data_IF_337237000277
#
_entry.id   IF_337237000277
#
_cell.length_a   1.000
_cell.length_b   1.000
_cell.length_c   1.000
_cell.angle_alpha   90.00
_cell.angle_beta   90.00
_cell.angle_gamma   90.00
#
_symmetry.space_group_name_H-M   'P 1'
#
loop_
_entity.id
_entity.type
_entity.pdbx_description
1 polymer ?
#
# COMPACT_ATOMS: atom_id res chain seq x y z
N UNK A 1 -24.38 29.06 1.69
CA UNK A 1 -24.19 28.53 0.34
C UNK A 1 -23.07 28.04 0.13
N UNK A 2 -23.02 26.40 0.17
CA UNK A 2 -21.88 25.64 -0.09
C UNK A 2 -21.96 25.36 -1.84
N UNK A 3 -21.34 25.66 -2.02
CA UNK A 3 -21.25 24.91 -3.88
C UNK A 3 -20.54 23.89 -3.75
N UNK A 4 -21.91 22.52 -3.55
CA UNK A 4 -21.12 21.28 -4.13
C UNK A 4 -20.62 21.25 -5.50
N UNK A 5 -19.06 21.43 -5.85
CA UNK A 5 -18.68 21.13 -7.07
C UNK A 5 -19.43 19.31 -7.27
N UNK A 6 -19.53 19.54 -8.25
CA UNK A 6 -19.99 18.58 -9.05
C UNK A 6 -19.24 17.43 -9.01
N UNK A 7 -19.33 15.76 -8.54
CA UNK A 7 -18.96 15.08 -8.61
C UNK A 7 -17.72 14.29 -9.86
N UNK A 8 -18.63 14.64 -11.02
CA UNK A 8 -18.01 15.07 -12.67
C UNK A 8 -16.79 15.68 -12.54
N UNK A 9 -16.78 16.68 -12.17
CA UNK A 9 -15.91 18.25 -12.46
C UNK A 9 -14.54 17.35 -11.33
N UNK A 10 -14.66 17.19 -10.12
CA UNK A 10 -13.43 16.61 -9.89
C UNK A 10 -13.26 15.50 -10.19
N UNK A 11 -13.70 13.97 -11.26
CA UNK A 11 -12.73 13.61 -11.50
C UNK A 11 -12.15 14.06 -12.25
N UNK A 12 -13.11 14.63 -13.35
CA UNK A 12 -12.13 15.71 -14.18
C UNK A 12 -11.03 15.90 -13.66
N UNK A 13 -10.88 17.06 -12.52
CA UNK A 13 -9.52 17.37 -12.01
C UNK A 13 -8.88 16.38 -11.91
N UNK A 14 -9.36 15.37 -11.26
CA UNK A 14 -8.20 14.44 -10.96
C UNK A 14 -7.81 13.59 -12.29
N UNK A 15 -8.34 13.09 -13.32
CA UNK A 15 -8.21 12.61 -14.46
C UNK A 15 -7.01 13.91 -15.27
N UNK A 16 -7.01 15.08 -15.29
CA UNK A 16 -6.32 15.84 -15.37
C UNK A 16 -4.77 16.12 -14.23
N UNK A 17 -4.76 16.09 -13.66
CA UNK A 17 -3.73 16.37 -12.32
C UNK A 17 -2.99 14.92 -12.26
N UNK A 18 -3.39 14.02 -12.30
CA UNK A 18 -2.87 12.43 -12.93
C UNK A 18 -2.40 12.64 -14.15
N UNK A 19 -2.73 13.25 -15.73
CA UNK A 19 -1.65 13.21 -16.75
C UNK A 19 -0.28 13.89 -16.56
N UNK A 20 -0.65 15.35 -15.61
CA UNK A 20 0.44 16.60 -16.04
C UNK A 20 2.04 16.28 -14.39
N UNK A 21 1.20 15.05 -13.70
CA UNK A 21 2.31 14.61 -12.19
C UNK A 21 2.48 13.17 -12.71
N UNK A 22 3.58 12.64 -12.59
CA UNK A 22 4.11 11.42 -13.00
C UNK A 22 4.26 10.43 -11.81
N UNK A 23 3.56 10.65 -10.75
CA UNK A 23 3.43 10.68 -9.48
C UNK A 23 4.76 10.92 -8.42
N UNK A 24 5.01 10.86 -7.56
CA UNK A 24 6.66 11.23 -6.52
C UNK A 24 6.71 9.74 -6.61
N UNK A 25 7.94 9.49 -7.59
CA UNK A 25 9.31 8.26 -7.06
C UNK A 25 9.67 8.50 -5.83
N UNK A 26 9.08 7.51 -4.47
CA UNK A 26 10.26 7.80 -3.67
C UNK A 26 10.95 6.23 -3.65
N UNK A 27 12.59 6.43 -2.68
CA UNK A 27 13.19 5.61 -2.39
C UNK A 27 12.33 4.29 -1.56
N UNK A 28 12.52 3.22 -2.05
CA UNK A 28 11.46 1.98 -1.58
C UNK A 28 12.39 1.55 -0.64
N UNK A 29 11.25 1.77 1.02
CA UNK A 29 11.57 1.95 2.14
C UNK A 29 10.92 0.92 2.83
N UNK A 30 9.50 1.01 2.73
CA UNK A 30 8.31 0.00 3.56
C UNK A 30 7.85 -0.99 1.91
N UNK A 31 7.96 -2.25 2.86
CA UNK A 31 7.11 -3.39 2.55
C UNK A 31 5.45 -3.31 3.25
N UNK A 32 4.78 -3.34 2.19
CA UNK A 32 3.15 -3.45 2.62
C UNK A 32 2.62 -4.53 1.76
N UNK A 33 2.34 -5.71 3.18
CA UNK A 33 1.58 -7.19 2.50
C UNK A 33 -0.29 -6.58 2.84
N UNK A 34 -0.37 -6.91 1.53
CA UNK A 34 -2.04 -6.17 1.36
C UNK A 34 -2.53 -4.97 0.67
N UNK A 35 -3.13 -5.26 -0.18
CA UNK A 35 -3.73 -3.87 -0.76
C UNK A 35 -4.78 -3.68 0.07
N UNK A 36 -5.57 -4.40 0.17
CA UNK A 36 -7.04 -3.75 0.67
C UNK A 36 -6.80 -1.98 1.22
N UNK A 37 -8.30 -1.81 1.38
CA UNK A 37 -9.00 -0.52 1.49
C UNK A 37 -8.80 0.18 2.95
N UNK A 38 -8.26 -0.88 4.18
CA UNK A 38 -8.02 -0.30 5.39
C UNK A 38 -6.57 0.56 4.97
N UNK A 39 -5.59 -0.25 4.97
CA UNK A 39 -3.95 0.12 4.26
C UNK A 39 -3.89 1.32 3.70
N UNK A 40 -4.75 0.89 2.67
CA UNK A 40 -4.62 2.51 1.55
C UNK A 40 -4.93 3.52 2.35
N UNK A 41 -6.41 3.53 2.67
CA UNK A 41 -6.86 4.47 3.64
C UNK A 41 -6.36 4.86 5.30
N UNK A 42 -5.29 3.92 5.45
CA UNK A 42 -4.78 4.39 6.90
C UNK A 42 -3.70 4.89 7.10
N UNK A 43 -2.79 3.97 6.03
CA UNK A 43 -1.12 3.17 6.13
C UNK A 43 -1.01 4.41 5.13
N UNK A 44 -1.55 3.83 3.61
CA UNK A 44 -0.63 4.79 2.54
C UNK A 44 -0.87 6.69 2.93
N UNK A 45 -1.94 6.72 3.46
CA UNK A 45 -2.61 7.98 3.69
C UNK A 45 -1.85 9.04 4.75
N UNK A 46 -1.28 7.99 5.97
CA UNK A 46 -0.29 8.57 6.92
C UNK A 46 1.06 8.93 6.31
N UNK A 47 1.67 7.33 5.24
CA UNK A 47 2.72 8.33 4.91
C UNK A 47 2.81 8.97 3.73
N UNK A 48 1.63 9.58 3.10
CA UNK A 48 1.83 10.33 1.99
C UNK A 48 1.67 11.90 2.76
N UNK A 49 1.01 11.51 3.62
CA UNK A 49 1.63 13.30 4.66
C UNK A 49 2.51 13.30 5.21
N UNK A 50 3.26 12.25 5.63
CA UNK A 50 4.54 12.43 6.30
C UNK A 50 5.29 12.65 5.08
N UNK A 51 5.58 12.05 3.81
CA UNK A 51 5.98 12.60 2.93
C UNK A 51 6.19 13.76 2.29
N UNK A 52 5.11 14.36 2.46
CA UNK A 52 4.63 15.70 2.36
C UNK A 52 5.31 16.81 3.47
N UNK A 53 5.21 16.64 4.13
CA UNK A 53 5.29 17.58 5.52
C UNK A 53 6.73 17.07 6.36
N UNK A 54 7.51 16.02 6.10
CA UNK A 54 8.53 15.65 6.66
C UNK A 54 9.56 15.07 5.52
N UNK A 55 10.94 14.87 6.24
CA UNK A 55 12.06 14.79 5.38
C UNK A 55 12.13 13.15 5.37
N UNK A 56 10.72 11.95 5.77
CA UNK A 56 10.83 10.92 5.46
C UNK A 56 11.02 10.64 4.25
N UNK A 57 10.58 10.84 2.95
CA UNK A 57 10.96 10.01 1.77
C UNK A 57 11.10 8.55 1.53
N UNK A 58 9.55 8.16 1.48
CA UNK A 58 9.56 6.44 1.95
C UNK A 58 8.75 6.00 0.80
N UNK A 59 8.96 5.40 -0.04
CA UNK A 59 8.03 4.37 -1.25
C UNK A 59 7.28 3.17 -0.33
N UNK A 60 6.26 2.97 -0.58
CA UNK A 60 5.97 1.87 -0.36
C UNK A 60 5.72 0.98 -1.76
N UNK A 61 6.17 -0.27 -1.32
CA UNK A 61 5.98 -1.31 -2.13
C UNK A 61 4.99 -2.29 -1.91
N UNK A 62 3.78 -2.56 -2.49
CA UNK A 62 2.06 -3.57 -1.86
C UNK A 62 2.68 -4.63 -2.52
N UNK A 63 3.01 -5.64 -1.15
CA UNK A 63 3.06 -6.78 -1.99
C UNK A 63 1.60 -7.90 -1.58
N UNK A 64 1.04 -8.02 -2.91
CA UNK A 64 -0.36 -8.83 -3.03
C UNK A 64 -0.14 -10.22 -2.68
N UNK A 65 -0.68 -10.53 -1.51
CA UNK A 65 -1.02 -12.15 -1.22
C UNK A 65 -2.17 -12.94 -1.64
N UNK A 66 -2.29 -12.66 -2.53
CA UNK A 66 -3.91 -13.76 -3.19
C UNK A 66 -3.48 -13.65 -4.57
N UNK A 67 -3.67 -14.56 -5.39
CA UNK A 67 -3.87 -14.70 -6.78
C UNK A 67 -5.20 -14.18 -6.76
N UNK A 68 -5.36 -13.02 -7.30
CA UNK A 68 -6.91 -12.40 -7.97
C UNK A 68 -5.93 -11.01 -9.08
N UNK A 69 -7.37 -11.06 -10.08
CA UNK A 69 -7.18 -9.67 -10.87
C UNK A 69 -8.29 -9.33 -10.50
N UNK A 70 -8.85 -9.09 -9.01
CA UNK A 70 -9.60 -8.19 -8.52
C UNK A 70 -9.05 -8.09 -6.91
N UNK A 71 -9.04 -6.78 -6.86
CA UNK A 71 -9.19 -5.67 -7.77
C UNK A 71 -8.16 -5.40 -8.63
N UNK A 72 -8.12 -4.80 -9.76
CA UNK A 72 -7.45 -4.53 -10.70
C UNK A 72 -6.06 -4.32 -9.75
N UNK A 73 -4.74 -4.47 -10.45
CA UNK A 73 -3.55 -4.17 -9.59
C UNK A 73 -3.28 -2.27 -9.54
N UNK A 74 -2.41 -1.87 -8.39
CA UNK A 74 -2.15 -0.78 -8.35
C UNK A 74 -1.00 -0.21 -8.76
N UNK A 75 -0.29 -0.74 -9.84
CA UNK A 75 0.29 -0.67 -10.76
C UNK A 75 -0.43 -0.25 -12.14
N UNK A 76 -1.40 -0.71 -12.31
CA UNK A 76 -2.28 0.00 -13.53
C UNK A 76 -2.66 1.31 -13.62
N UNK A 77 -2.12 1.98 -12.36
CA UNK A 77 -2.56 3.62 -12.30
C UNK A 77 -1.30 4.45 -11.63
N UNK A 78 0.24 3.55 -12.00
CA UNK A 78 1.38 3.98 -11.87
C UNK A 78 1.09 4.38 -9.78
N UNK A 79 0.46 3.22 -9.13
CA UNK A 79 0.55 3.36 -7.97
C UNK A 79 -0.79 4.11 -7.46
N UNK A 80 -1.02 5.38 -8.43
CA UNK A 80 -2.08 6.48 -7.57
C UNK A 80 -3.35 6.15 -7.87
N UNK A 81 -4.20 6.78 -6.59
CA UNK A 81 -5.23 6.35 -6.03
C UNK A 81 -6.08 7.76 -5.20
N UNK A 82 -7.01 7.65 -5.43
CA UNK A 82 -7.91 8.76 -4.48
C UNK A 82 -8.15 7.81 -2.90
N UNK A 83 -8.11 8.87 -1.67
CA UNK A 83 -8.61 8.71 -0.29
C UNK A 83 -9.47 9.66 -0.42
N UNK A 84 -10.21 9.10 0.20
CA UNK A 84 -11.78 9.84 0.39
C UNK A 84 -11.94 10.01 1.85
N UNK A 85 -11.26 11.01 2.32
CA UNK A 85 -11.92 10.85 4.48
C UNK A 85 -13.11 11.47 4.49
N UNK A 86 -14.30 10.98 5.20
CA UNK A 86 -15.10 11.61 5.60
C UNK A 86 -15.63 11.18 6.92
N UNK A 87 -16.05 12.12 7.78
CA UNK A 87 -16.24 12.34 9.49
C UNK A 87 -16.80 13.80 9.39
N UNK A 88 -16.63 13.88 10.95
CA UNK A 88 -17.05 15.29 11.45
C UNK A 88 -15.99 16.08 12.31
N UNK A 89 -15.79 17.31 11.67
CA UNK A 89 -15.08 17.78 12.59
C UNK A 89 -15.14 18.09 14.32
N UNK A 90 -14.50 19.28 14.75
CA UNK A 90 -14.24 19.21 15.53
C UNK A 90 -15.74 20.14 16.42
N UNK A 91 -16.07 20.53 14.98
CA UNK A 91 -17.30 21.16 15.21
C UNK A 91 -18.45 20.73 15.11
N UNK A 92 -18.30 19.38 14.83
CA UNK A 92 -19.64 18.69 14.31
C UNK A 92 -20.18 18.82 12.88
N UNK A 93 -19.00 19.61 11.85
CA UNK A 93 -19.68 19.53 10.40
C UNK A 93 -19.18 17.86 9.68
N UNK A 94 -20.11 18.02 9.03
CA UNK A 94 -19.81 16.61 7.87
C UNK A 94 -18.25 17.21 6.67
N UNK A 95 -17.57 16.97 6.96
CA UNK A 95 -16.08 16.78 5.86
C UNK A 95 -16.38 16.10 5.04
N UNK A 96 -15.72 16.03 3.59
CA UNK A 96 -15.45 15.00 2.72
C UNK A 96 -14.32 15.36 1.98
N UNK A 97 -13.15 15.20 2.84
CA UNK A 97 -11.27 15.50 1.61
C UNK A 97 -11.32 14.73 1.27
N UNK A 98 -10.73 14.55 -0.32
CA UNK A 98 -10.58 13.97 -1.38
C UNK A 98 -8.83 14.36 -1.65
N UNK A 99 -8.11 13.11 -1.09
CA UNK A 99 -6.49 13.51 -1.31
C UNK A 99 -5.77 12.53 -2.39
N UNK A 100 -4.84 12.41 -3.27
CA UNK A 100 -4.48 11.80 -4.39
C UNK A 100 -3.37 11.49 -3.47
N UNK A 101 -3.33 10.12 -3.86
CA UNK A 101 -2.11 9.00 -2.61
C UNK A 101 -0.98 9.25 -3.74
N UNK A 102 -0.10 9.04 -3.69
CA UNK A 102 1.58 9.61 -4.18
C UNK A 102 2.84 8.01 -3.84
N UNK A 103 2.47 7.54 -2.51
CA UNK A 103 3.68 7.09 -1.55
C UNK A 103 3.91 5.47 -1.93
N UNK A 104 2.71 5.14 -2.79
CA UNK A 104 2.66 3.76 -3.26
C UNK A 104 3.54 3.57 -5.11
N UNK A 105 5.00 3.36 -5.07
CA UNK A 105 5.58 2.98 -6.09
C UNK A 105 5.33 1.57 -7.15
N UNK A 106 5.10 0.85 -6.65
CA UNK A 106 4.36 -0.37 -7.02
C UNK A 106 3.78 -1.41 -6.08
N UNK A 107 3.22 -2.05 -7.21
CA UNK A 107 2.24 -3.84 -6.18
C UNK A 107 3.59 -4.58 -7.36
N UNK A 108 3.74 -5.82 -6.25
CA UNK A 108 4.16 -7.03 -6.60
C UNK A 108 3.02 -8.30 -6.08
N UNK A 109 3.11 -8.92 -7.15
CA UNK A 109 2.08 -10.30 -7.11
C UNK A 109 3.04 -11.14 -6.44
N UNK A 110 2.91 -11.96 -5.44
CA UNK A 110 3.52 -12.77 -4.47
C UNK A 110 3.75 -14.60 -5.38
N UNK A 111 2.52 -14.54 -5.94
CA UNK A 111 2.32 -15.56 -7.09
C UNK A 111 3.15 -15.67 -8.54
N UNK A 112 3.08 -14.68 -9.01
CA UNK A 112 3.95 -14.28 -10.66
C UNK A 112 5.21 -13.56 -10.52
N UNK A 113 5.68 -12.85 -9.15
CA UNK A 113 6.82 -11.94 -8.98
C UNK A 113 7.91 -12.35 -7.84
N UNK A 114 7.33 -13.81 -7.51
CA UNK A 114 8.09 -14.37 -6.09
C UNK A 114 9.88 -13.86 -6.17
N UNK A 115 10.97 -14.24 -7.33
CA UNK A 115 12.07 -13.51 -7.25
C UNK A 115 12.35 -12.14 -6.80
N UNK A 116 11.17 -11.54 -7.22
CA UNK A 116 11.58 -9.33 -7.03
C UNK A 116 10.62 -9.24 -5.54
N UNK A 117 9.81 -10.19 -5.28
CA UNK A 117 9.32 -10.31 -3.99
C UNK A 117 10.27 -10.52 -2.70
N UNK A 118 11.22 -11.61 -2.95
CA UNK A 118 12.35 -12.23 -2.20
C UNK A 118 13.65 -10.97 -2.43
N UNK A 119 13.73 -10.41 -3.91
CA UNK A 119 14.84 -9.42 -3.53
C UNK A 119 14.38 -8.31 -3.11
N UNK A 120 13.24 -7.81 -2.25
CA UNK A 120 12.95 -6.64 -1.66
C UNK A 120 13.19 -6.70 -0.04
N UNK A 121 13.20 -7.91 0.48
CA UNK A 121 13.17 -7.95 1.88
C UNK A 121 15.41 -8.21 2.24
N UNK A 122 16.02 -8.47 0.78
CA UNK A 122 17.08 -8.35 1.16
C UNK A 122 18.13 -6.91 0.87
N UNK A 123 16.68 -5.74 0.66
CA UNK A 123 17.00 -4.29 -0.12
C UNK A 123 17.72 -3.50 1.64
N UNK A 124 18.65 -3.32 1.83
CA UNK A 124 19.24 -2.68 2.99
C UNK A 124 18.72 -1.29 3.69
N UNK A 125 17.97 -0.26 2.37
CA UNK A 125 17.14 0.51 2.56
C UNK A 125 15.34 0.35 2.87
N UNK A 126 15.13 -1.06 3.31
CA UNK A 126 14.11 -1.22 4.17
C UNK A 126 14.19 -0.79 5.22
N UNK A 127 12.93 -0.19 6.12
CA UNK A 127 12.85 0.14 7.47
C UNK A 127 11.79 -0.01 7.95
N UNK A 128 10.73 -0.16 7.54
CA UNK A 128 9.42 -0.38 7.96
C UNK A 128 8.59 -1.73 7.14
N UNK A 129 8.09 -2.40 7.81
CA UNK A 129 6.99 -3.69 7.03
C UNK A 129 4.95 -3.37 7.88
N UNK A 130 4.56 -3.08 6.94
CA UNK A 130 3.18 -3.07 7.11
C UNK A 130 2.36 -4.37 6.88
N UNK A 131 1.62 -4.51 7.54
CA UNK A 131 0.52 -5.96 7.56
C UNK A 131 -1.02 -5.59 7.98
N UNK A 132 -1.73 -6.05 7.11
CA UNK A 132 -3.32 -6.18 7.96
C UNK A 132 -3.93 -7.47 7.53
N UNK A 133 -3.14 -8.44 7.98
CA UNK A 133 -3.65 -9.81 8.12
C UNK A 133 -4.58 -10.19 9.51
N UNK A 134 -5.67 -10.53 9.11
CA UNK A 134 -6.39 -11.22 10.43
C UNK A 134 -5.42 -12.56 10.51
N UNK A 135 -6.56 -13.04 11.92
CA UNK A 135 -6.05 -13.95 12.65
C UNK A 135 -6.17 -15.58 11.76
N UNK A 136 -6.58 -15.17 10.42
CA UNK A 136 -6.63 -16.25 9.60
C UNK A 136 -5.11 -16.27 8.54
N UNK A 137 -4.96 -15.03 8.41
CA UNK A 137 -3.85 -15.37 7.54
C UNK A 137 -2.32 -15.44 8.21
N UNK A 138 -2.13 -15.91 9.33
CA UNK A 138 -1.24 -16.26 9.91
C UNK A 138 -1.42 -17.75 10.57
N UNK A 139 -1.17 -18.62 10.00
CA UNK A 139 -1.52 -20.45 10.83
C UNK A 139 -0.27 -20.94 10.57
N UNK A 140 -0.21 -21.74 11.50
CA UNK A 140 0.66 -22.78 11.24
C UNK A 140 0.52 -23.85 10.15
N UNK A 141 1.13 -24.12 9.06
CA UNK A 141 0.86 -25.61 8.40
C UNK A 141 1.95 -26.88 8.35
N UNK A 142 1.80 -27.57 9.32
CA UNK A 142 2.76 -28.31 9.60
C UNK A 142 3.65 -29.65 7.79
N UNK A 143 2.74 -28.95 7.11
CA UNK A 143 3.41 -29.26 5.76
C UNK A 143 4.06 -28.23 4.64
N UNK A 144 4.16 -27.32 5.67
CA UNK A 144 5.11 -25.95 4.85
C UNK A 144 6.54 -26.62 4.59
N UNK A 145 7.42 -26.23 3.39
CA UNK A 145 8.49 -26.89 3.30
C UNK A 145 9.28 -25.36 3.06
N UNK A 146 10.98 -25.47 3.01
CA UNK A 146 11.61 -24.51 2.70
C UNK A 146 11.86 -24.21 1.60
N UNK A 147 11.52 -24.92 0.55
CA UNK A 147 11.72 -25.10 -0.41
C UNK A 147 10.43 -23.88 -1.41
N UNK A 148 9.37 -23.94 -0.74
CA UNK A 148 7.73 -23.53 -1.17
C UNK A 148 8.00 -21.87 -2.04
N UNK A 149 7.30 -21.97 -2.82
CA UNK A 149 8.00 -20.70 -3.79
C UNK A 149 6.44 -20.35 -4.28
N UNK A 150 5.53 -19.75 -3.76
CA UNK A 150 5.37 -19.11 -2.45
C UNK A 150 5.18 -20.01 -1.39
N UNK A 151 5.54 -20.06 -0.80
CA UNK A 151 4.56 -20.75 0.76
C UNK A 151 2.73 -20.89 0.80
N UNK A 152 2.20 -21.20 0.93
CA UNK A 152 0.72 -21.47 1.14
C UNK A 152 0.04 -20.67 1.42
N UNK A 153 0.59 -19.79 2.66
CA UNK A 153 0.21 -18.53 3.42
C UNK A 153 1.62 -17.29 3.97
N UNK A 154 1.35 -16.63 4.43
CA UNK A 154 2.15 -15.26 4.42
C UNK A 154 3.22 -15.83 5.66
N UNK A 155 3.03 -16.92 6.53
CA UNK A 155 3.58 -17.42 7.70
C UNK A 155 4.95 -17.84 7.49
N UNK A 156 5.13 -18.47 6.16
CA UNK A 156 5.87 -19.82 5.96
C UNK A 156 7.43 -19.59 6.17
N UNK A 157 8.08 -18.44 6.00
CA UNK A 157 9.18 -17.62 5.52
C UNK A 157 9.93 -16.68 6.18
N UNK A 158 9.27 -16.40 7.45
CA UNK A 158 10.02 -15.89 8.64
C UNK A 158 11.09 -16.73 9.14
N UNK A 159 12.60 -16.17 8.43
CA UNK A 159 13.65 -17.09 8.98
C UNK A 159 13.77 -16.12 10.70
N UNK A 160 13.48 -17.01 11.42
CA UNK A 160 13.75 -16.93 12.90
C UNK A 160 14.96 -15.89 13.33
N UNK A 161 16.10 -15.87 12.39
CA UNK A 161 16.75 -15.19 12.77
C UNK A 161 16.29 -13.24 11.81
N UNK A 162 15.84 -13.31 11.41
CA UNK A 162 14.86 -11.68 10.94
C UNK A 162 14.54 -11.53 11.72
N UNK A 163 13.31 -11.91 12.46
CA UNK A 163 12.28 -11.85 13.63
C UNK A 163 13.31 -11.04 14.60
N UNK A 164 14.51 -11.62 15.22
CA UNK A 164 15.03 -11.17 16.23
C UNK A 164 15.86 -9.36 15.92
N UNK A 165 15.69 -8.90 14.73
CA UNK A 165 16.09 -7.60 14.69
C UNK A 165 15.07 -6.94 14.35
N UNK A 166 13.67 -6.57 14.90
CA UNK A 166 12.42 -5.72 14.32
C UNK A 166 12.02 -5.34 16.18
#
# INVERSE_FOLDING_TARGET
>A
MAVAMDNAILENILRQVRRDFPGAQYPERIIQFGEGNFLRAFVDWQIDLLNEHTDLNSGVVVVRPIETSFPPSLSTQDGLYTTIIRGLNEKGEAVSDARLIRSVNREISVYSEYDEFLKLAHKPEMRFVFSNTTEAGISYHAGDKFDDAPSGKLSGKTDPSAVRTF
#
